data_IF_911267055401
#
_entry.id   IF_911267055401
#
_cell.length_a   1.000
_cell.length_b   1.000
_cell.length_c   1.000
_cell.angle_alpha   90.00
_cell.angle_beta   90.00
_cell.angle_gamma   90.00
#
_symmetry.space_group_name_H-M   'P 1'
#
loop_
_entity.id
_entity.type
_entity.pdbx_description
1 polymer ?
#
# COMPACT_ATOMS: atom_id res chain seq x y z
N UNK A 1 2.04 11.15 9.05
CA UNK A 1 1.61 9.88 7.97
C UNK A 1 0.35 9.52 8.32
N UNK A 2 -0.64 9.33 9.72
CA UNK A 2 -2.24 9.21 9.36
C UNK A 2 -2.40 10.63 9.21
N UNK A 3 -2.37 11.63 9.53
CA UNK A 3 -2.96 12.61 8.74
C UNK A 3 -2.94 13.00 7.43
N UNK A 4 -2.00 12.77 6.87
CA UNK A 4 -1.99 13.11 5.28
C UNK A 4 -2.64 11.85 4.48
N UNK A 5 -2.77 10.44 5.34
CA UNK A 5 -3.25 9.66 4.50
C UNK A 5 -5.22 9.83 4.83
N UNK A 6 -5.53 10.30 6.29
CA UNK A 6 -7.12 10.72 6.52
C UNK A 6 -7.43 11.57 5.41
N UNK A 7 -6.64 12.87 5.20
CA UNK A 7 -6.63 13.71 4.17
C UNK A 7 -7.03 13.33 2.82
N UNK A 8 -5.68 12.51 2.52
CA UNK A 8 -5.95 12.35 1.11
C UNK A 8 -7.21 11.18 0.88
N UNK A 9 -7.40 10.51 1.82
CA UNK A 9 -9.08 9.42 1.94
C UNK A 9 -10.20 10.09 1.87
N UNK A 10 -10.55 11.46 2.14
CA UNK A 10 -11.38 12.12 2.33
C UNK A 10 -11.39 13.07 0.78
N UNK A 11 -10.28 13.95 0.10
CA UNK A 11 -10.13 13.94 -0.78
C UNK A 11 -10.75 13.01 -2.18
N UNK A 12 -10.40 11.84 -1.94
CA UNK A 12 -10.62 10.91 -2.80
C UNK A 12 -12.00 10.43 -2.87
N UNK A 13 -12.75 10.09 -1.41
CA UNK A 13 -14.08 10.41 -1.13
C UNK A 13 -15.06 11.28 -1.99
N UNK A 14 -14.57 12.55 -1.60
CA UNK A 14 -15.76 13.74 -2.22
C UNK A 14 -15.55 13.57 -3.56
N UNK A 15 -14.25 13.66 -4.37
CA UNK A 15 -14.18 13.23 -5.77
C UNK A 15 -15.06 12.01 -6.75
N UNK A 16 -14.87 11.22 -5.68
CA UNK A 16 -15.83 9.31 -6.05
C UNK A 16 -17.44 10.00 -5.92
N UNK A 17 -17.75 11.14 -4.91
CA UNK A 17 -19.08 11.57 -4.56
C UNK A 17 -19.58 12.41 -5.65
N UNK A 18 -18.71 13.22 -5.82
CA UNK A 18 -18.93 14.61 -7.10
C UNK A 18 -19.11 13.66 -8.45
N UNK A 19 -17.99 12.72 -8.99
CA UNK A 19 -18.62 12.15 -10.10
C UNK A 19 -19.76 10.96 -10.36
N UNK A 20 -19.86 10.41 -9.24
CA UNK A 20 -21.65 9.72 -9.19
C UNK A 20 -22.69 10.69 -9.45
N UNK A 21 -22.64 11.91 -8.75
CA UNK A 21 -23.45 13.03 -8.79
C UNK A 21 -24.28 13.33 -10.05
N UNK A 22 -23.00 13.54 -10.50
CA UNK A 22 -22.58 14.65 -12.15
C UNK A 22 -22.08 13.98 -13.11
N UNK A 23 -21.29 12.81 -13.41
CA UNK A 23 -21.03 11.91 -14.41
C UNK A 23 -21.68 10.37 -14.47
N UNK A 24 -22.67 10.35 -13.26
CA UNK A 24 -22.93 8.41 -12.95
C UNK A 24 -22.19 7.66 -13.11
N UNK A 25 -20.77 8.18 -12.33
CA UNK A 25 -19.48 7.35 -12.32
C UNK A 25 -19.02 7.01 -13.56
N UNK A 26 -19.55 7.47 -14.99
CA UNK A 26 -18.18 7.05 -16.09
C UNK A 26 -16.77 7.58 -15.74
N UNK A 27 -16.48 8.17 -14.80
CA UNK A 27 -14.96 8.76 -14.89
C UNK A 27 -14.71 7.73 -13.32
N UNK A 28 -14.82 6.97 -12.45
CA UNK A 28 -15.26 6.49 -11.92
C UNK A 28 -13.45 5.53 -11.86
N UNK A 29 -13.23 4.93 -12.58
CA UNK A 29 -12.59 3.61 -12.73
C UNK A 29 -11.28 4.64 -13.03
N UNK A 30 -11.37 5.49 -13.66
CA UNK A 30 -10.27 6.26 -14.20
C UNK A 30 -9.58 7.08 -12.85
N UNK A 31 -10.68 7.39 -11.69
CA UNK A 31 -10.16 8.01 -10.67
C UNK A 31 -9.81 6.72 -9.50
N UNK A 32 -9.79 5.52 -9.38
CA UNK A 32 -9.76 4.62 -9.05
C UNK A 32 -7.74 4.40 -9.27
N UNK A 33 -8.15 4.18 -10.88
CA UNK A 33 -6.45 3.59 -11.77
C UNK A 33 -5.71 4.70 -11.35
N UNK A 34 -5.81 5.83 -11.20
CA UNK A 34 -4.88 6.72 -10.98
C UNK A 34 -4.54 6.84 -9.45
N UNK A 35 -5.57 6.67 -8.50
CA UNK A 35 -5.66 6.48 -7.22
C UNK A 35 -4.48 5.19 -7.05
N UNK A 36 -4.79 4.15 -7.30
CA UNK A 36 -4.12 2.92 -7.48
C UNK A 36 -2.65 2.87 -7.84
N UNK A 37 -2.13 4.07 -8.29
CA UNK A 37 -0.42 4.48 -8.69
C UNK A 37 -0.31 4.74 -7.88
N UNK A 38 -0.47 5.39 -7.03
CA UNK A 38 0.25 6.02 -5.64
C UNK A 38 0.24 5.11 -4.60
N UNK A 39 -0.52 3.61 -4.30
CA UNK A 39 -0.10 2.93 -3.34
C UNK A 39 0.97 1.77 -4.22
N UNK A 40 0.87 1.98 -5.36
CA UNK A 40 1.68 0.46 -5.84
C UNK A 40 3.50 0.49 -5.10
N UNK A 41 3.88 2.00 -5.02
CA UNK A 41 5.46 2.13 -4.31
C UNK A 41 5.46 1.90 -3.50
N UNK A 42 4.47 2.07 -2.55
CA UNK A 42 4.32 1.80 -0.96
C UNK A 42 4.00 0.46 -0.64
N UNK A 43 3.24 -0.08 -1.00
CA UNK A 43 2.80 -1.51 -1.35
C UNK A 43 4.22 -1.98 -1.53
N UNK A 44 5.20 -1.55 -2.47
CA UNK A 44 6.31 -2.48 -2.98
C UNK A 44 6.88 -2.56 -2.40
N UNK A 45 7.42 -1.13 -1.74
CA UNK A 45 8.75 -0.46 -0.32
C UNK A 45 8.34 -1.75 0.87
N UNK A 46 6.82 -1.51 1.39
CA UNK A 46 6.23 -2.41 2.43
C UNK A 46 6.50 -3.88 2.46
N UNK A 47 6.11 -4.52 1.52
CA UNK A 47 7.15 -5.86 0.92
C UNK A 47 8.28 -6.44 1.15
N UNK A 48 9.35 -5.30 0.18
CA UNK A 48 10.70 -5.45 0.33
C UNK A 48 10.91 -5.56 1.58
N UNK A 49 10.69 -4.29 2.45
CA UNK A 49 11.06 -4.40 3.56
C UNK A 49 10.72 -5.84 4.90
N UNK A 50 9.25 -6.23 4.23
CA UNK A 50 8.75 -7.49 5.05
C UNK A 50 9.79 -8.70 4.62
N UNK A 51 9.81 -8.77 3.66
CA UNK A 51 10.81 -9.76 3.04
C UNK A 51 12.01 -9.53 3.16
N UNK A 52 12.68 -8.71 3.27
CA UNK A 52 14.40 -8.49 3.82
C UNK A 52 14.06 -8.64 5.33
N UNK A 53 13.09 -8.54 5.70
CA UNK A 53 12.99 -9.30 7.64
C UNK A 53 13.05 -10.62 7.39
N UNK A 54 12.16 -11.26 7.07
CA UNK A 54 11.86 -12.69 6.72
C UNK A 54 13.20 -13.47 6.26
N UNK A 55 14.12 -12.86 5.29
CA UNK A 55 15.43 -13.81 5.35
C UNK A 55 16.52 -13.26 6.37
N UNK A 56 16.40 -12.13 6.58
CA UNK A 56 17.09 -12.02 7.89
C UNK A 56 16.86 -13.17 9.24
N UNK A 57 15.91 -13.20 9.60
CA UNK A 57 15.24 -14.03 10.78
C UNK A 57 15.66 -15.38 10.36
N UNK A 58 15.35 -15.75 8.61
CA UNK A 58 15.58 -17.45 8.13
C UNK A 58 17.29 -17.56 8.66
N UNK A 59 18.13 -16.81 8.40
CA UNK A 59 19.57 -17.33 8.57
C UNK A 59 20.14 -16.89 9.82
N UNK A 60 19.27 -16.12 10.68
CA UNK A 60 19.78 -16.16 12.11
C UNK A 60 19.31 -17.56 12.87
N UNK A 61 17.81 -18.10 12.33
CA UNK A 61 17.50 -19.25 12.96
C UNK A 61 18.60 -20.66 11.93
N UNK A 62 18.88 -20.36 11.49
CA UNK A 62 19.88 -21.42 10.60
C UNK A 62 21.86 -21.25 11.35
N UNK A 63 21.43 -20.06 11.93
CA UNK A 63 23.23 -20.42 12.15
C UNK A 63 22.99 -20.41 13.74
N UNK A 64 21.82 -20.32 14.70
CA UNK A 64 21.53 -21.10 15.86
C UNK A 64 21.65 -22.47 15.79
N UNK A 65 21.28 -23.05 14.88
CA UNK A 65 21.17 -24.99 15.20
C UNK A 65 22.31 -25.08 14.97
N UNK A 66 23.12 -24.30 14.20
CA UNK A 66 24.70 -25.16 13.29
C UNK A 66 25.33 -25.39 14.68
N UNK A 67 25.36 -23.99 15.40
CA UNK A 67 26.18 -23.31 16.51
C UNK A 67 26.04 -24.49 17.62
N UNK A 68 24.89 -24.87 18.00
CA UNK A 68 24.21 -25.99 18.96
C UNK A 68 24.55 -27.39 18.24
N UNK A 69 25.32 -27.37 17.21
CA UNK A 69 25.41 -29.05 16.83
C UNK A 69 27.67 -28.71 16.92
#
# INVERSE_FOLDING_TARGET
>A
MTFTLTLYACLIAVLIIVDIFNNKGVNILDNIKESWAIFTPIITLSLGYMFGRVEVSHNAHKESINANK
#
